data_IF_731914011448
#
_entry.id   IF_731914011448
#
_cell.length_a   1.000
_cell.length_b   1.000
_cell.length_c   1.000
_cell.angle_alpha   90.00
_cell.angle_beta   90.00
_cell.angle_gamma   90.00
#
_symmetry.space_group_name_H-M   'P 1'
#
loop_
_entity.id
_entity.type
_entity.pdbx_description
1 polymer ?
#
# COMPACT_ATOMS: atom_id res chain seq x y z
N UNK A 1 10.61 -33.10 4.67
CA UNK A 1 9.37 -31.73 4.37
C UNK A 1 7.84 -32.16 4.97
N UNK A 2 7.83 -30.95 5.54
CA UNK A 2 6.22 -31.10 6.77
C UNK A 2 5.16 -30.64 6.05
N UNK A 3 4.70 -31.41 4.96
CA UNK A 3 3.69 -31.28 4.60
C UNK A 3 2.08 -31.73 4.99
N UNK A 4 1.87 -30.94 4.97
CA UNK A 4 -0.15 -30.92 5.44
C UNK A 4 -1.12 -30.77 4.35
N UNK A 5 -2.31 -31.04 4.44
CA UNK A 5 -3.80 -31.15 3.92
C UNK A 5 -4.96 -29.91 4.54
N UNK A 6 -5.15 -29.22 3.93
CA UNK A 6 -6.30 -28.39 4.54
C UNK A 6 -7.42 -28.04 3.50
N UNK A 7 -8.55 -27.75 3.62
CA UNK A 7 -9.81 -27.41 3.14
C UNK A 7 -9.67 -25.80 3.79
N UNK A 8 -9.81 -24.92 2.55
CA UNK A 8 -9.72 -23.23 2.99
C UNK A 8 -10.85 -22.98 3.30
N UNK A 9 -11.32 -22.40 4.16
CA UNK A 9 -12.44 -21.44 5.00
C UNK A 9 -12.40 -20.28 4.14
N UNK A 10 -11.53 -19.21 4.27
CA UNK A 10 -11.92 -17.81 3.70
C UNK A 10 -10.60 -17.21 3.76
N UNK A 11 -10.44 -15.95 2.82
CA UNK A 11 -8.37 -14.92 3.17
C UNK A 11 -8.87 -14.25 4.26
N UNK A 12 -8.20 -13.58 5.03
CA UNK A 12 -8.09 -12.91 6.27
C UNK A 12 -7.47 -11.42 5.67
N UNK A 13 -7.59 -11.08 6.75
CA UNK A 13 -7.04 -9.64 6.56
C UNK A 13 -5.36 -10.09 6.35
N UNK A 14 -4.21 -9.54 5.32
CA UNK A 14 -2.72 -9.48 5.06
C UNK A 14 -2.86 -10.31 3.94
N UNK A 15 -4.27 -11.48 3.42
CA UNK A 15 -4.22 -12.08 2.52
C UNK A 15 -3.69 -13.16 2.39
N UNK A 16 -3.60 -13.74 3.58
CA UNK A 16 -3.52 -15.48 3.44
C UNK A 16 -4.78 -16.12 3.25
N UNK A 17 -4.89 -17.21 3.24
CA UNK A 17 -6.09 -18.17 3.10
C UNK A 17 -5.99 -18.89 4.72
N UNK A 18 -7.33 -18.14 5.28
CA UNK A 18 -7.19 -19.51 6.59
C UNK A 18 -8.22 -20.89 6.42
N UNK A 19 -7.50 -22.02 6.84
CA UNK A 19 -8.33 -23.15 7.30
C UNK A 19 -7.98 -23.34 9.24
N UNK A 20 -8.45 -24.70 9.05
CA UNK A 20 -8.32 -25.44 10.51
C UNK A 20 -8.22 -26.71 10.31
N UNK A 21 -7.04 -27.23 10.92
CA UNK A 21 -6.43 -28.40 10.64
C UNK A 21 -7.36 -29.63 11.53
N UNK A 22 -6.99 -31.11 11.57
CA UNK A 22 -8.24 -31.37 12.10
C UNK A 22 -7.53 -31.61 13.60
N UNK A 23 -6.91 -31.16 13.96
CA UNK A 23 -6.08 -30.62 15.30
C UNK A 23 -6.54 -29.55 15.87
N UNK A 24 -7.54 -29.11 15.20
CA UNK A 24 -7.67 -27.70 15.91
C UNK A 24 -6.91 -26.44 15.41
N UNK A 25 -5.85 -26.48 15.08
CA UNK A 25 -5.02 -25.23 14.65
C UNK A 25 -5.26 -24.54 13.61
N UNK A 26 -5.22 -23.33 13.85
CA UNK A 26 -5.21 -22.20 12.69
C UNK A 26 -3.72 -22.49 11.81
N UNK A 27 -4.54 -22.72 10.39
CA UNK A 27 -3.32 -22.43 9.39
C UNK A 27 -3.28 -21.34 8.37
N UNK A 28 -2.37 -20.89 8.36
CA UNK A 28 -2.46 -19.04 7.38
C UNK A 28 -1.62 -19.53 6.28
N UNK A 29 -1.92 -19.77 4.82
CA UNK A 29 -1.85 -20.63 3.54
C UNK A 29 -1.49 -19.90 2.79
N UNK A 30 -0.67 -18.95 2.26
CA UNK A 30 -0.37 -18.22 0.54
C UNK A 30 -0.54 -19.63 -0.29
N UNK A 31 -0.98 -18.90 -1.47
CA UNK A 31 -1.47 -19.62 -2.83
C UNK A 31 -2.25 -20.76 -2.71
N UNK A 32 -3.28 -20.23 -1.81
CA UNK A 32 -4.53 -20.85 -1.84
C UNK A 32 -6.01 -20.41 -1.44
N UNK A 33 -7.11 -20.64 -2.45
CA UNK A 33 -8.24 -20.00 -2.39
C UNK A 33 -9.53 -20.44 -1.40
N UNK A 34 -10.43 -19.64 -1.30
CA UNK A 34 -11.65 -20.32 -0.57
C UNK A 34 -12.05 -21.25 -1.01
N UNK A 35 -12.72 -22.65 -0.47
CA UNK A 35 -12.77 -23.80 -0.58
C UNK A 35 -12.40 -24.55 -1.42
N UNK A 36 -11.08 -24.44 -1.79
CA UNK A 36 -9.94 -25.56 -2.31
C UNK A 36 -9.74 -26.20 -1.20
N UNK A 37 -9.22 -27.56 -1.25
CA UNK A 37 -8.54 -28.43 -0.84
C UNK A 37 -7.33 -28.07 -1.31
N UNK A 38 -6.04 -27.89 0.12
CA UNK A 38 -5.05 -27.90 -0.70
C UNK A 38 -3.65 -28.61 0.02
N UNK A 39 -2.73 -29.16 -0.50
CA UNK A 39 -1.34 -29.55 0.00
C UNK A 39 -0.34 -28.44 0.27
N UNK A 40 -0.21 -28.43 1.27
CA UNK A 40 0.88 -26.83 1.96
C UNK A 40 1.98 -27.60 2.55
N UNK A 41 3.16 -26.64 2.38
CA UNK A 41 4.38 -26.53 3.07
C UNK A 41 4.29 -25.87 4.11
N UNK A 42 4.57 -26.24 5.04
CA UNK A 42 5.00 -25.39 6.48
C UNK A 42 6.10 -24.50 6.09
N UNK A 43 6.17 -23.25 6.43
CA UNK A 43 6.92 -22.28 6.51
C UNK A 43 7.54 -22.00 8.05
N UNK A 44 6.07 -22.16 8.79
CA UNK A 44 6.11 -21.65 10.48
C UNK A 44 5.45 -22.72 11.03
N UNK A 45 5.94 -22.93 12.55
CA UNK A 45 5.29 -23.84 13.20
C UNK A 45 5.27 -22.90 14.85
N UNK A 46 3.78 -22.86 15.34
CA UNK A 46 4.05 -22.39 16.32
C UNK A 46 2.85 -23.41 17.33
N UNK A 47 2.60 -23.12 18.19
CA UNK A 47 1.59 -23.77 19.21
C UNK A 47 0.03 -23.50 19.09
N UNK A 48 -0.52 -22.48 18.51
CA UNK A 48 -1.85 -22.08 18.31
C UNK A 48 -2.31 -22.17 16.41
N UNK A 49 -1.06 -21.70 16.00
CA UNK A 49 -1.46 -21.74 14.41
C UNK A 49 -0.16 -22.18 13.92
N UNK A 50 -0.12 -22.32 12.32
CA UNK A 50 1.01 -22.58 11.75
C UNK A 50 0.71 -22.00 10.05
N UNK A 51 1.67 -21.48 9.40
CA UNK A 51 1.87 -20.67 8.38
C UNK A 51 2.52 -21.65 7.54
N UNK A 52 1.83 -21.75 6.05
CA UNK A 52 2.45 -22.34 4.91
C UNK A 52 2.22 -21.64 3.52
N UNK A 53 2.67 -22.29 2.50
CA UNK A 53 2.69 -22.41 1.05
C UNK A 53 1.72 -23.41 0.42
N UNK A 54 1.03 -23.23 -0.50
CA UNK A 54 0.04 -24.16 -0.85
C UNK A 54 1.46 -24.66 -2.16
N UNK A 55 1.44 -25.50 -2.54
CA UNK A 55 2.22 -26.76 -3.50
C UNK A 55 1.50 -27.35 -4.14
N UNK A 56 0.11 -27.31 -4.29
CA UNK A 56 -0.65 -28.26 -4.87
C UNK A 56 -2.25 -28.22 -4.75
N UNK A 57 -2.84 -27.74 -5.41
CA UNK A 57 -4.60 -28.02 -5.36
C UNK A 57 -4.85 -29.35 -5.21
N UNK A 58 -5.59 -29.83 -4.71
CA UNK A 58 -5.61 -31.70 -4.45
C UNK A 58 -6.85 -31.61 -5.08
N UNK A 59 -8.18 -30.79 -4.51
CA UNK A 59 -9.54 -30.79 -4.69
C UNK A 59 -10.23 -29.46 -4.92
N UNK A 60 -11.30 -29.63 -5.61
CA UNK A 60 -12.03 -28.38 -5.53
C UNK A 60 -11.35 -26.78 -5.97
N UNK A 61 -10.62 -26.63 -7.24
CA UNK A 61 -10.72 -25.66 -7.48
C UNK A 61 -11.28 -24.66 -8.04
N UNK A 62 -11.00 -23.12 -7.10
CA UNK A 62 -11.94 -22.17 -7.03
C UNK A 62 -12.26 -21.79 -8.58
N UNK A 63 -13.03 -21.68 -9.33
CA UNK A 63 -13.68 -21.32 -10.60
C UNK A 63 -12.98 -19.85 -11.07
N UNK A 64 -12.61 -19.05 -9.73
CA UNK A 64 -12.02 -18.20 -9.95
C UNK A 64 -10.75 -18.02 -10.28
N UNK A 65 -10.05 -18.98 -9.80
CA UNK A 65 -8.45 -19.47 -10.22
C UNK A 65 -7.84 -19.32 -11.36
N UNK A 66 -7.18 -18.47 -11.53
CA UNK A 66 -5.98 -18.16 -12.75
C UNK A 66 -4.79 -18.57 -12.64
N UNK A 67 -3.71 -19.13 -13.87
CA UNK A 67 -2.93 -19.00 -13.59
C UNK A 67 -1.96 -17.74 -13.41
N UNK A 68 -0.77 -17.62 -12.59
CA UNK A 68 -0.17 -16.56 -12.40
C UNK A 68 0.87 -15.83 -13.27
N UNK A 69 0.95 -14.85 -13.99
CA UNK A 69 2.14 -13.80 -14.83
C UNK A 69 3.10 -14.61 -14.61
N UNK A 70 3.52 -13.90 -13.41
CA UNK A 70 4.87 -14.12 -12.65
C UNK A 70 5.12 -15.11 -11.70
N UNK A 71 6.46 -16.35 -12.24
CA UNK A 71 6.94 -17.07 -11.06
C UNK A 71 6.87 -16.56 -10.17
N UNK A 72 7.82 -15.33 -9.74
CA UNK A 72 8.18 -14.46 -8.22
C UNK A 72 6.09 -14.27 -7.67
N UNK A 73 5.43 -14.54 -8.08
CA UNK A 73 4.38 -13.81 -7.95
C UNK A 73 3.61 -14.03 -6.25
N UNK A 74 4.21 -15.24 -5.47
CA UNK A 74 4.29 -15.03 -4.06
C UNK A 74 4.59 -13.71 -3.37
N UNK A 75 6.27 -13.73 -4.00
CA UNK A 75 6.88 -12.53 -3.19
C UNK A 75 6.26 -10.81 -3.72
N UNK A 76 6.05 -10.69 -4.32
CA UNK A 76 5.24 -9.46 -5.00
C UNK A 76 4.03 -9.06 -4.99
N UNK A 77 3.00 -9.89 -5.46
CA UNK A 77 1.58 -10.06 -5.76
C UNK A 77 1.19 -11.50 -5.44
N UNK A 78 1.07 -11.62 -4.84
CA UNK A 78 0.75 -12.97 -4.29
C UNK A 78 -0.99 -13.99 -4.64
N UNK A 79 -1.56 -12.46 -4.72
CA UNK A 79 -3.41 -12.54 -5.79
C UNK A 79 -2.77 -12.70 -6.85
N UNK A 80 -2.35 -12.29 -7.57
CA UNK A 80 -2.18 -13.13 -9.26
C UNK A 80 -3.15 -15.13 -9.52
N UNK A 81 -3.08 -15.46 -8.97
CA UNK A 81 -3.71 -16.22 -8.51
C UNK A 81 -4.93 -16.33 -8.58
N UNK A 82 -6.06 -15.40 -8.44
CA UNK A 82 -7.45 -15.41 -8.48
C UNK A 82 -7.75 -14.20 -9.91
N UNK A 83 -8.42 -14.55 -10.65
CA UNK A 83 -9.53 -13.19 -11.65
C UNK A 83 -9.30 -11.87 -11.09
N UNK A 84 -9.23 -10.83 -11.69
CA UNK A 84 -9.60 -9.32 -11.33
C UNK A 84 -10.94 -9.28 -10.77
N UNK A 85 -12.00 -9.72 -11.20
CA UNK A 85 -12.97 -9.31 -10.38
C UNK A 85 -13.56 -10.27 -9.04
N UNK A 86 -13.17 -11.05 -8.91
CA UNK A 86 -13.18 -11.57 -7.87
C UNK A 86 -12.21 -11.32 -6.20
N UNK A 87 -11.07 -10.58 -6.93
CA UNK A 87 -9.76 -9.69 -5.87
C UNK A 87 -10.62 -8.55 -5.59
N UNK A 88 -11.55 -7.53 -6.71
CA UNK A 88 -12.24 -6.81 -6.06
C UNK A 88 -13.38 -6.97 -4.95
N UNK A 89 -13.77 -8.12 -5.22
CA UNK A 89 -14.85 -8.82 -4.32
C UNK A 89 -14.45 -8.77 -3.05
N UNK A 90 -13.34 -9.41 -2.86
CA UNK A 90 -12.72 -9.98 -1.75
C UNK A 90 -11.85 -8.93 -0.87
N UNK A 91 -11.72 -7.82 -1.63
CA UNK A 91 -11.07 -6.41 -0.75
C UNK A 91 -12.45 -5.92 -0.29
N UNK A 92 -13.66 -5.55 -0.95
CA UNK A 92 -14.85 -5.20 -0.54
C UNK A 92 -15.02 -5.93 1.00
N UNK A 93 -15.24 -7.06 0.85
CA UNK A 93 -15.59 -8.64 1.56
C UNK A 93 -14.92 -8.16 3.17
N UNK A 94 -13.27 -8.27 2.57
CA UNK A 94 -12.34 -7.98 3.91
C UNK A 94 -12.12 -6.36 4.82
N UNK A 95 -13.07 -5.59 4.18
CA UNK A 95 -13.05 -4.03 4.41
C UNK A 95 -14.34 -4.69 5.48
N UNK A 96 -15.18 -5.23 5.13
CA UNK A 96 -16.95 -5.51 6.07
C UNK A 96 -15.84 -5.91 6.72
N UNK A 97 -15.66 -7.39 6.92
CA UNK A 97 -15.04 -8.18 8.26
C UNK A 97 -14.11 -7.33 9.30
N UNK A 98 -13.47 -6.41 8.44
CA UNK A 98 -12.62 -5.38 9.60
C UNK A 98 -13.79 -4.54 10.48
N UNK A 99 -14.73 -4.20 9.70
CA UNK A 99 -15.21 -3.44 10.64
C UNK A 99 -16.41 -3.85 11.38
N UNK A 100 -16.66 -5.13 10.78
CA UNK A 100 -17.54 -6.25 11.49
C UNK A 100 -17.07 -6.38 13.01
N UNK A 101 -15.97 -6.85 12.72
CA UNK A 101 -14.86 -7.40 14.01
C UNK A 101 -14.83 -6.38 15.15
N UNK A 102 -14.83 -5.19 14.53
CA UNK A 102 -14.88 -3.62 15.85
C UNK A 102 -16.05 -3.07 15.48
N UNK A 103 -17.48 -3.75 15.84
CA UNK A 103 -18.96 -3.70 16.28
C UNK A 103 -19.32 -2.87 15.04
N UNK A 104 -18.53 -2.17 13.64
CA UNK A 104 -19.52 -1.18 13.29
C UNK A 104 -19.74 -2.31 11.94
N UNK A 105 -21.20 -2.07 11.87
CA UNK A 105 -22.19 -2.59 10.32
C UNK A 105 -22.29 -1.35 9.97
N UNK A 106 -20.99 -1.30 8.88
CA UNK A 106 -21.56 -0.59 8.25
C UNK A 106 -21.17 -1.04 6.53
N UNK A 107 -21.99 -0.21 5.39
CA UNK A 107 -21.82 -0.46 4.14
C UNK A 107 -20.56 -0.32 3.55
N UNK A 108 -20.56 -1.34 2.72
CA UNK A 108 -18.76 -1.24 2.02
C UNK A 108 -19.17 -1.46 0.66
N UNK A 109 -19.19 0.04 -0.03
CA UNK A 109 -19.32 -0.02 -1.44
C UNK A 109 -18.50 -0.94 -2.51
N UNK A 110 -18.35 -1.11 -3.77
CA UNK A 110 -17.75 -2.13 -4.34
C UNK A 110 -16.18 -1.33 -4.90
N UNK A 111 -15.40 -2.19 -4.79
CA UNK A 111 -14.04 -1.42 -4.71
C UNK A 111 -13.57 -0.87 -6.11
N UNK A 112 -13.47 -0.20 -5.87
CA UNK A 112 -12.63 1.35 -7.36
C UNK A 112 -11.33 1.19 -7.71
N UNK A 113 -11.47 1.04 -9.21
CA UNK A 113 -9.65 0.55 -9.91
C UNK A 113 -10.06 1.49 -10.84
N UNK A 114 -9.09 1.84 -11.79
CA UNK A 114 -8.85 1.89 -13.11
C UNK A 114 -9.06 1.16 -14.09
N UNK A 115 -9.16 -0.19 -14.00
CA UNK A 115 -9.80 -1.28 -14.42
C UNK A 115 -8.21 -1.88 -15.03
N UNK A 116 -6.66 -1.61 -15.08
CA UNK A 116 -6.15 -1.81 -15.42
C UNK A 116 -4.94 -2.77 -13.56
N UNK A 117 -5.10 -3.92 -13.94
CA UNK A 117 -4.48 -4.75 -13.08
C UNK A 117 -2.88 -5.36 -13.25
N UNK A 118 -2.37 -4.94 -13.90
CA UNK A 118 -0.65 -5.21 -14.43
C UNK A 118 -0.41 -3.81 -14.71
N UNK A 119 1.16 -3.32 -14.75
CA UNK A 119 2.05 -2.38 -15.47
C UNK A 119 1.97 -1.20 -14.79
N UNK A 120 1.18 -1.62 -13.44
CA UNK A 120 0.33 -0.15 -12.53
C UNK A 120 1.60 0.40 -11.64
N UNK A 121 2.47 -0.48 -11.26
CA UNK A 121 3.71 0.14 -10.08
C UNK A 121 4.24 0.78 -10.95
N UNK A 122 4.63 2.26 -10.05
CA UNK A 122 5.69 3.09 -10.43
C UNK A 122 6.28 3.32 -9.39
N UNK A 123 7.15 2.16 -8.66
CA UNK A 123 8.18 2.19 -7.46
C UNK A 123 8.65 0.68 -7.71
N UNK A 124 9.79 0.01 -7.62
CA UNK A 124 10.17 -0.81 -7.45
C UNK A 124 11.46 -0.99 -6.52
N UNK A 125 11.96 -1.97 -6.07
CA UNK A 125 13.09 -2.02 -5.29
C UNK A 125 13.12 -3.88 -5.51
N UNK A 126 14.51 -3.93 -6.21
CA UNK A 126 15.14 -4.98 -6.44
C UNK A 126 15.97 -5.36 -5.44
N UNK A 127 16.36 -6.73 -5.02
CA UNK A 127 17.52 -7.31 -4.17
C UNK A 127 18.42 -7.50 -5.46
N UNK A 128 19.66 -7.48 -5.27
CA UNK A 128 20.92 -7.78 -6.23
C UNK A 128 21.47 -9.32 -5.66
N UNK A 129 20.96 -10.46 -6.70
CA UNK A 129 21.72 -12.08 -6.62
C UNK A 129 22.70 -12.11 -7.62
N UNK A 130 23.74 -12.76 -6.55
CA UNK A 130 25.11 -13.02 -7.32
C UNK A 130 24.76 -14.63 -7.72
N UNK A 131 24.71 -15.16 -9.10
CA UNK A 131 25.36 -15.84 -9.62
C UNK A 131 26.64 -16.88 -9.46
N UNK A 132 26.76 -17.86 -8.62
CA UNK A 132 27.95 -18.34 -8.18
C UNK A 132 28.09 -18.96 -9.38
N UNK A 133 27.34 -19.99 -10.57
CA UNK A 133 27.82 -20.87 -11.54
C UNK A 133 28.56 -20.33 -12.59
N UNK A 134 27.44 -18.71 -12.64
CA UNK A 134 27.61 -17.93 -13.91
C UNK A 134 28.86 -16.62 -13.99
N UNK A 135 28.76 -16.66 -12.24
CA UNK A 135 29.85 -15.65 -12.07
C UNK A 135 28.78 -13.99 -12.76
N UNK A 136 27.41 -13.88 -12.40
CA UNK A 136 26.55 -12.54 -12.69
C UNK A 136 26.00 -12.08 -11.45
N UNK A 137 25.36 -10.98 -12.06
CA UNK A 137 24.34 -10.58 -11.21
C UNK A 137 23.22 -10.28 -11.81
N UNK A 138 21.96 -10.66 -10.80
CA UNK A 138 20.62 -10.76 -11.41
C UNK A 138 19.71 -9.53 -10.17
N UNK A 139 18.75 -9.73 -11.09
CA UNK A 139 17.37 -8.94 -10.41
C UNK A 139 16.89 -10.53 -9.80
N UNK A 140 16.37 -9.59 -8.24
CA UNK A 140 16.08 -10.77 -7.71
C UNK A 140 14.46 -10.29 -6.93
N UNK A 141 13.89 -11.22 -6.36
CA UNK A 141 13.10 -10.99 -4.61
C UNK A 141 13.15 -12.63 -4.12
N UNK A 142 13.06 -11.24 -2.80
CA UNK A 142 13.11 -12.31 -1.20
C UNK A 142 11.80 -13.56 -1.94
N UNK A 143 12.15 -15.04 -1.61
CA UNK A 143 10.75 -16.02 -1.04
C UNK A 143 10.50 -15.86 -0.56
N UNK A 144 8.63 -15.23 -0.48
CA UNK A 144 7.93 -15.55 0.96
C UNK A 144 8.29 -16.17 1.77
N UNK A 145 8.17 -16.12 3.20
CA UNK A 145 8.20 -17.26 4.07
C UNK A 145 10.07 -17.58 3.97
N UNK A 146 11.14 -16.86 3.70
CA UNK A 146 12.50 -17.65 3.86
C UNK A 146 13.15 -15.95 3.91
N UNK A 147 14.37 -15.96 3.93
CA UNK A 147 15.36 -15.24 3.50
C UNK A 147 15.71 -15.55 2.03
N UNK A 148 15.88 -16.87 1.50
CA UNK A 148 16.36 -16.77 -0.32
C UNK A 148 15.60 -16.19 -0.90
N UNK A 149 16.51 -15.43 -1.86
CA UNK A 149 16.25 -14.95 -3.19
C UNK A 149 16.17 -15.86 -4.24
N UNK A 150 14.97 -15.29 -5.23
CA UNK A 150 14.72 -15.79 -6.57
C UNK A 150 14.91 -14.94 -7.25
N UNK A 151 16.16 -15.02 -8.18
CA UNK A 151 16.10 -14.48 -9.51
C UNK A 151 15.01 -14.49 -10.42
N UNK A 152 14.72 -13.40 -10.92
CA UNK A 152 13.42 -12.78 -11.88
C UNK A 152 14.17 -12.59 -13.51
N UNK A 153 13.43 -13.00 -14.64
CA UNK A 153 13.79 -12.70 -16.12
C UNK A 153 12.37 -11.92 -16.46
N UNK A 154 11.23 -11.44 -15.81
CA UNK A 154 10.39 -10.58 -15.69
C UNK A 154 9.44 -10.52 -14.57
N UNK A 155 8.98 -8.83 -14.27
CA UNK A 155 7.76 -9.17 -13.66
C UNK A 155 6.70 -8.08 -14.42
N UNK A 156 5.38 -7.96 -13.52
CA UNK A 156 4.48 -7.75 -14.65
C UNK A 156 3.57 -6.75 -13.97
N UNK A 157 4.12 -6.46 -12.59
CA UNK A 157 3.26 -5.58 -11.93
C UNK A 157 3.47 -3.96 -11.90
N UNK A 158 5.32 -3.89 -11.88
CA UNK A 158 6.00 -2.43 -12.20
C UNK A 158 5.55 -1.68 -13.74
N UNK A 159 5.17 -0.69 -13.53
CA UNK A 159 5.80 -0.04 -15.27
C UNK A 159 6.82 -0.72 -16.20
N UNK A 160 7.12 -0.73 -17.37
CA UNK A 160 7.94 -1.65 -17.97
C UNK A 160 9.18 -0.67 -18.08
N UNK A 161 9.25 0.47 -18.07
CA UNK A 161 10.22 1.91 -17.97
C UNK A 161 11.36 0.94 -17.13
N UNK A 162 10.60 0.59 -15.90
CA UNK A 162 11.25 0.48 -14.48
C UNK A 162 12.21 -1.11 -14.86
N UNK A 163 11.47 -2.20 -15.10
CA UNK A 163 12.14 -3.37 -15.07
C UNK A 163 13.37 -3.34 -16.40
N UNK A 164 12.48 -2.53 -17.50
CA UNK A 164 13.72 -2.59 -18.81
C UNK A 164 15.56 -1.12 -18.29
N UNK A 165 14.69 -0.74 -17.44
CA UNK A 165 15.98 0.34 -16.96
C UNK A 165 16.77 -0.83 -15.77
N UNK A 166 15.97 -1.47 -14.63
CA UNK A 166 17.27 -1.92 -13.94
C UNK A 166 17.74 -3.21 -14.80
N UNK A 167 17.17 -4.18 -16.15
CA UNK A 167 17.74 -4.72 -16.64
C UNK A 167 19.21 -3.99 -17.08
N UNK A 168 19.19 -2.78 -17.70
CA UNK A 168 20.57 -2.19 -17.99
C UNK A 168 21.44 -2.16 -17.29
N UNK A 169 21.16 -1.94 -15.92
CA UNK A 169 21.84 -1.26 -14.89
C UNK A 169 22.82 -2.62 -14.92
N UNK A 170 21.75 -3.60 -14.68
CA UNK A 170 22.66 -5.08 -14.29
C UNK A 170 23.67 -5.57 -15.30
N UNK A 171 23.30 -5.54 -16.59
CA UNK A 171 23.92 -5.79 -17.58
C UNK A 171 25.34 -4.52 -17.68
N UNK A 172 25.50 -3.49 -17.16
CA UNK A 172 26.18 -3.19 -17.17
C UNK A 172 27.05 -3.46 -16.04
N UNK A 173 26.34 -3.93 -14.94
CA UNK A 173 27.43 -4.31 -14.01
C UNK A 173 28.28 -5.17 -14.09
N UNK A 174 27.34 -6.38 -14.65
CA UNK A 174 28.12 -7.53 -15.44
C UNK A 174 29.27 -7.36 -16.14
N UNK A 175 28.96 -6.31 -17.61
CA UNK A 175 29.91 -5.99 -18.42
C UNK A 175 31.21 -5.50 -17.54
N UNK A 176 31.50 -4.87 -16.28
CA UNK A 176 32.02 -4.31 -15.41
C UNK A 176 33.16 -5.11 -14.50
N UNK A 177 32.17 -6.94 -14.57
CA UNK A 177 32.89 -7.65 -13.56
C UNK A 177 32.70 -7.11 -12.44
N UNK A 178 31.85 -7.03 -11.70
CA UNK A 178 31.18 -6.28 -10.68
C UNK A 178 31.67 -7.18 -9.39
N UNK A 179 32.22 -7.26 -8.78
CA UNK A 179 32.46 -8.01 -7.38
C UNK A 179 31.27 -8.55 -6.80
N UNK A 180 31.33 -9.12 -6.49
CA UNK A 180 29.86 -10.01 -5.42
C UNK A 180 29.86 -9.30 -3.91
N UNK A 181 28.48 -9.20 -3.58
CA UNK A 181 27.80 -8.74 -2.16
C UNK A 181 28.34 -7.55 -2.68
N UNK A 182 28.85 -6.13 -3.55
CA UNK A 182 29.38 -5.07 -3.25
C UNK A 182 27.84 -4.11 -3.30
N UNK A 183 27.26 -4.99 -4.61
CA UNK A 183 25.68 -4.37 -4.65
C UNK A 183 24.54 -5.24 -4.03
N UNK A 184 23.67 -4.37 -3.12
CA UNK A 184 22.75 -5.21 -2.76
C UNK A 184 21.45 -4.85 -2.94
N UNK A 185 20.67 -4.18 -3.58
CA UNK A 185 19.56 -3.49 -4.39
C UNK A 185 19.38 -2.53 -4.66
N UNK A 186 18.24 -2.43 -5.64
CA UNK A 186 18.31 -1.07 -6.81
C UNK A 186 16.86 -0.81 -6.35
N UNK A 187 16.19 0.43 -5.89
CA UNK A 187 15.49 0.87 -6.19
C UNK A 187 15.27 1.77 -7.37
N UNK A 188 14.22 1.69 -8.07
CA UNK A 188 13.77 2.64 -9.30
C UNK A 188 12.47 2.95 -9.26
N UNK A 189 12.21 4.41 -9.48
CA UNK A 189 10.57 4.93 -10.04
C UNK A 189 10.60 5.51 -11.56
N UNK A 190 9.29 5.62 -12.05
CA UNK A 190 9.26 5.86 -13.32
C UNK A 190 8.12 6.74 -12.73
N UNK A 191 8.12 8.50 -12.91
CA UNK A 191 7.09 9.14 -13.45
C UNK A 191 6.25 8.48 -14.32
N UNK A 192 4.99 9.96 -14.84
CA UNK A 192 3.89 9.46 -15.73
C UNK A 192 4.20 9.47 -17.26
N UNK A 193 5.67 10.39 -17.41
CA UNK A 193 6.25 10.59 -18.29
C UNK A 193 7.19 9.28 -18.95
N UNK A 194 7.33 8.42 -18.02
CA UNK A 194 8.39 7.37 -18.49
C UNK A 194 9.52 7.64 -18.33
N UNK A 195 10.07 8.86 -16.93
CA UNK A 195 11.17 8.78 -16.89
C UNK A 195 11.10 8.06 -15.36
N UNK A 196 12.64 7.34 -15.97
CA UNK A 196 13.05 6.55 -14.41
C UNK A 196 14.05 7.34 -13.70
N UNK A 197 14.14 7.06 -12.34
CA UNK A 197 15.49 7.36 -11.27
C UNK A 197 15.05 6.55 -10.12
N UNK A 198 16.27 6.73 -9.75
CA UNK A 198 16.28 5.67 -8.08
C UNK A 198 17.57 5.63 -7.56
N UNK A 199 18.22 4.62 -6.80
CA UNK A 199 19.31 4.58 -6.31
C UNK A 199 19.64 2.96 -6.39
N UNK A 200 21.23 2.99 -6.66
CA UNK A 200 21.73 1.67 -6.64
C UNK A 200 22.35 1.89 -5.45
N UNK A 201 22.39 0.57 -4.42
CA UNK A 201 22.52 0.53 -2.83
C UNK A 201 24.28 -0.14 -2.89
N UNK A 202 25.21 0.38 -2.61
CA UNK A 202 26.88 -0.10 -2.68
C UNK A 202 27.35 -0.06 -1.73
N UNK A 203 27.68 -1.36 -0.90
CA UNK A 203 28.27 -1.03 0.33
C UNK A 203 27.13 -0.71 1.48
N UNK A 204 25.67 -0.65 1.51
CA UNK A 204 24.69 -0.05 2.30
C UNK A 204 24.49 1.08 2.28
N UNK A 205 25.49 1.76 1.20
CA UNK A 205 24.89 3.60 1.03
C UNK A 205 24.05 3.31 -0.71
N UNK A 206 23.19 4.42 0.05
CA UNK A 206 22.63 5.04 -1.59
C UNK A 206 23.08 5.28 -2.47
N UNK A 207 23.57 5.18 -4.11
CA UNK A 207 24.24 6.25 -5.02
C UNK A 207 22.56 6.38 -5.85
N UNK A 208 22.67 7.97 -5.58
CA UNK A 208 21.22 8.17 -6.95
C UNK A 208 21.76 8.03 -8.41
N UNK A 209 20.98 7.67 -8.94
CA UNK A 209 21.26 7.18 -11.02
C UNK A 209 20.66 8.53 -11.25
N UNK A 210 20.12 9.01 -10.38
CA UNK A 210 19.07 10.45 -10.84
C UNK A 210 18.43 11.44 -10.22
N UNK A 211 18.18 12.65 -10.79
CA UNK A 211 17.39 13.33 -9.83
C UNK A 211 16.13 13.29 -9.68
N UNK A 212 15.25 14.13 -9.05
CA UNK A 212 13.98 14.39 -8.30
C UNK A 212 12.96 14.01 -9.63
N UNK A 213 11.73 13.38 -9.58
CA UNK A 213 10.66 13.19 -10.36
C UNK A 213 9.64 14.17 -9.79
N UNK A 214 8.65 14.22 -11.27
CA UNK A 214 7.64 15.12 -10.94
C UNK A 214 6.16 14.71 -11.53
N UNK A 215 5.01 14.27 -10.87
CA UNK A 215 4.14 14.05 -11.63
C UNK A 215 2.89 14.76 -11.31
N UNK A 216 2.08 15.08 -12.17
CA UNK A 216 0.99 15.92 -11.88
C UNK A 216 -0.16 14.86 -11.34
N UNK A 217 -0.98 15.47 -10.47
CA UNK A 217 -2.30 15.20 -10.08
C UNK A 217 -3.67 16.15 -9.98
N UNK A 218 -4.65 15.90 -10.18
CA UNK A 218 -5.81 16.99 -10.56
C UNK A 218 -5.44 18.68 -10.95
N UNK A 219 -4.42 18.28 -11.69
CA UNK A 219 -4.28 19.94 -12.24
C UNK A 219 -2.72 20.10 -11.47
N UNK A 220 -2.31 19.69 -10.52
CA UNK A 220 -1.17 20.14 -9.39
C UNK A 220 -0.18 19.19 -9.51
N UNK A 221 1.16 19.85 -10.04
CA UNK A 221 2.52 19.34 -10.32
C UNK A 221 3.22 19.18 -9.07
N UNK A 222 3.53 18.18 -8.64
CA UNK A 222 4.38 17.46 -7.43
C UNK A 222 5.42 16.65 -8.10
N UNK A 223 7.02 17.76 -6.97
CA UNK A 223 8.16 17.35 -7.53
C UNK A 223 8.35 16.17 -6.17
N UNK A 224 9.40 15.38 -6.36
CA UNK A 224 8.98 14.25 -5.44
C UNK A 224 10.38 13.45 -5.16
N UNK A 225 11.32 13.16 -4.33
CA UNK A 225 12.73 12.03 -4.18
C UNK A 225 12.28 10.99 -4.44
N UNK A 226 13.04 10.10 -5.44
CA UNK A 226 12.51 8.04 -5.93
C UNK A 226 12.43 8.23 -5.12
N UNK A 227 13.19 8.21 -3.87
CA UNK A 227 13.20 6.91 -2.53
C UNK A 227 12.19 7.44 -1.82
N UNK A 228 11.41 8.32 -1.44
CA UNK A 228 10.52 9.68 -0.84
C UNK A 228 9.33 8.27 -1.26
N UNK A 229 8.35 8.75 0.00
CA UNK A 229 6.87 8.33 -0.25
C UNK A 229 6.20 9.10 -1.38
N UNK A 230 5.40 8.21 -2.05
CA UNK A 230 4.71 9.05 -3.46
C UNK A 230 3.77 7.82 -3.11
N UNK A 231 2.78 8.05 -3.79
CA UNK A 231 1.67 6.88 -4.65
C UNK A 231 2.69 6.52 -5.35
N UNK A 232 1.94 5.27 -5.72
CA UNK A 232 2.30 3.84 -6.63
C UNK A 232 1.47 3.73 -8.04
N UNK A 233 0.27 3.93 -7.41
CA UNK A 233 -0.70 3.88 -8.47
C UNK A 233 -1.48 4.69 -8.93
N UNK A 234 -0.94 6.10 -9.33
CA UNK A 234 -1.59 7.75 -9.57
C UNK A 234 -2.91 7.66 -10.16
N UNK A 235 -3.48 6.64 -11.25
CA UNK A 235 -4.67 6.57 -11.78
C UNK A 235 -5.87 6.42 -10.85
N UNK A 236 -5.69 5.28 -10.14
CA UNK A 236 -7.02 4.86 -8.97
C UNK A 236 -6.09 6.10 -7.74
N UNK A 237 -4.94 6.57 -7.45
CA UNK A 237 -4.84 7.65 -6.87
C UNK A 237 -6.15 8.73 -7.12
N UNK A 238 -5.62 9.26 -7.84
CA UNK A 238 -6.97 10.43 -8.56
C UNK A 238 -8.37 9.84 -8.41
N UNK A 239 -8.61 8.88 -8.53
CA UNK A 239 -9.98 8.37 -8.28
C UNK A 239 -10.30 8.72 -6.72
N UNK A 240 -9.43 8.05 -6.15
CA UNK A 240 -9.63 8.75 -4.48
C UNK A 240 -9.24 10.41 -4.28
N UNK A 241 -8.54 10.93 -4.95
CA UNK A 241 -8.37 12.15 -4.86
C UNK A 241 -9.92 13.07 -5.19
N UNK A 242 -10.52 12.55 -6.45
CA UNK A 242 -11.67 13.44 -6.64
C UNK A 242 -12.87 12.86 -5.88
N UNK A 243 -12.87 11.60 -5.21
CA UNK A 243 -13.61 11.52 -4.18
C UNK A 243 -13.78 12.14 -2.91
N UNK A 244 -12.39 12.68 -2.06
CA UNK A 244 -11.87 13.39 -0.95
C UNK A 244 -12.37 15.02 -1.89
N UNK A 245 -11.81 14.80 -2.88
CA UNK A 245 -12.53 16.42 -3.32
C UNK A 245 -14.20 16.79 -3.21
N UNK A 246 -14.72 15.97 -3.54
CA UNK A 246 -16.69 16.15 -3.40
C UNK A 246 -17.02 16.14 -1.71
N UNK A 247 -15.55 15.78 -0.80
CA UNK A 247 -16.66 16.63 0.62
C UNK A 247 -15.74 17.40 1.45
N UNK A 248 -15.11 18.05 0.40
CA UNK A 248 -14.05 19.41 1.19
C UNK A 248 -15.51 20.78 0.87
N UNK A 249 -16.13 21.46 1.95
CA UNK A 249 -17.00 21.81 2.10
C UNK A 249 -16.67 22.89 2.72
N UNK A 250 -16.04 23.21 4.07
CA UNK A 250 -16.01 24.08 4.96
C UNK A 250 -14.07 24.99 4.26
N UNK A 251 -14.07 26.03 4.98
CA UNK A 251 -13.13 27.25 4.15
C UNK A 251 -11.45 26.31 4.87
N UNK A 252 -11.78 25.82 6.45
CA UNK A 252 -10.42 25.35 7.03
C UNK A 252 -10.22 23.91 6.50
N UNK A 253 -9.09 23.49 6.25
CA UNK A 253 -8.79 22.04 5.84
C UNK A 253 -7.41 21.59 6.63
N UNK A 254 -7.71 20.94 7.43
CA UNK A 254 -6.46 20.30 7.86
C UNK A 254 -5.69 18.86 7.28
N UNK A 255 -5.06 18.84 6.73
CA UNK A 255 -4.07 17.79 6.48
C UNK A 255 -3.09 16.88 7.12
N UNK A 256 -3.50 16.03 8.06
CA UNK A 256 -2.68 15.29 8.39
C UNK A 256 -2.01 14.13 8.15
N UNK A 257 -0.39 14.12 8.73
CA UNK A 257 0.21 12.81 7.97
C UNK A 257 0.65 13.50 6.29
N UNK A 258 0.58 14.32 5.91
CA UNK A 258 0.89 14.96 4.33
C UNK A 258 1.62 14.47 3.51
N UNK A 259 2.31 13.79 4.05
CA UNK A 259 3.43 13.71 3.13
C UNK A 259 4.30 14.67 2.30
N UNK A 260 4.06 14.23 1.16
CA UNK A 260 4.42 15.58 0.43
C UNK A 260 3.65 16.54 -0.13
N UNK A 261 2.29 17.07 0.62
CA UNK A 261 1.20 17.30 0.69
C UNK A 261 0.07 17.12 -0.56
N UNK A 262 0.22 15.69 -0.90
CA UNK A 262 -0.57 14.81 -2.30
C UNK A 262 -2.42 15.24 -2.13
N UNK A 263 -2.47 15.13 -0.81
CA UNK A 263 -4.19 14.96 -0.81
C UNK A 263 -4.33 16.37 -0.55
N UNK A 264 -4.03 17.61 0.37
CA UNK A 264 -4.61 18.55 0.74
C UNK A 264 -4.55 19.62 -0.31
N UNK A 265 -3.03 19.58 -0.82
CA UNK A 265 -2.69 20.57 -1.93
C UNK A 265 -3.47 20.22 -3.04
N UNK A 266 -3.87 19.12 -3.20
CA UNK A 266 -4.78 18.24 -4.77
C UNK A 266 -6.20 18.91 -4.48
N UNK A 267 -6.73 18.77 -3.16
CA UNK A 267 -8.38 18.79 -3.24
C UNK A 267 -8.79 20.21 -2.18
N UNK A 268 -7.70 21.21 -1.93
CA UNK A 268 -8.38 21.85 -0.83
C UNK A 268 -7.27 23.29 -1.18
N UNK A 269 -6.40 23.32 -2.24
CA UNK A 269 -5.60 24.65 -2.56
C UNK A 269 -6.09 25.87 -2.31
N UNK A 270 -7.63 26.07 -2.78
CA UNK A 270 -8.18 27.43 -2.72
C UNK A 270 -8.65 27.68 -1.03
N UNK A 271 -8.29 26.93 -0.22
CA UNK A 271 -8.87 26.87 1.11
C UNK A 271 -7.96 27.63 1.60
N UNK A 272 -7.94 27.69 3.53
CA UNK A 272 -7.04 27.58 4.55
C UNK A 272 -6.53 26.74 4.90
N UNK A 273 -5.68 26.27 3.75
CA UNK A 273 -4.84 24.85 4.35
C UNK A 273 -3.68 24.94 5.03
N UNK A 274 -4.06 23.98 6.21
CA UNK A 274 -2.95 23.51 7.35
C UNK A 274 -2.40 22.03 6.99
N UNK A 275 -1.27 22.33 6.79
CA UNK A 275 -0.39 20.50 6.01
C UNK A 275 0.23 20.12 7.30
N UNK A 276 0.56 19.18 7.85
CA UNK A 276 1.50 18.31 8.93
C UNK A 276 2.27 17.30 8.82
N UNK A 277 3.58 17.38 8.52
CA UNK A 277 4.40 16.04 8.44
C UNK A 277 5.36 16.27 9.33
N UNK A 278 5.49 15.09 9.79
CA UNK A 278 6.81 14.79 10.55
C UNK A 278 8.24 14.22 10.10
N UNK A 279 8.30 13.32 8.76
CA UNK A 279 9.37 13.46 8.02
C UNK A 279 9.67 14.62 7.52
N UNK A 280 11.39 15.27 7.61
CA UNK A 280 11.60 16.34 7.96
C UNK A 280 12.17 16.39 6.01
N UNK A 281 12.44 15.04 5.76
CA UNK A 281 12.70 15.32 3.76
C UNK A 281 11.16 15.22 3.39
N UNK A 282 10.45 14.66 3.65
CA UNK A 282 9.04 14.88 2.96
C UNK A 282 8.13 16.40 3.18
N UNK A 283 8.37 16.51 4.36
CA UNK A 283 8.01 18.40 4.71
C UNK A 283 9.19 19.52 3.66
N UNK A 284 9.71 19.33 3.36
CA UNK A 284 10.64 20.23 2.32
C UNK A 284 9.96 20.32 1.02
N UNK A 285 9.98 18.70 0.73
CA UNK A 285 9.22 18.56 -0.41
C UNK A 285 7.93 19.12 -0.77
N UNK A 286 7.21 18.76 0.01
CA UNK A 286 5.75 19.38 0.53
C UNK A 286 5.60 21.36 0.83
N UNK A 287 6.77 21.69 1.57
CA UNK A 287 6.98 23.51 1.20
C UNK A 287 6.98 23.37 -0.50
N UNK A 288 8.03 22.68 -1.23
CA UNK A 288 8.37 22.76 -2.36
C UNK A 288 7.01 23.16 -3.21
N UNK A 289 6.57 21.85 -2.97
CA UNK A 289 4.80 21.35 -3.70
C UNK A 289 3.72 22.87 -3.27
N UNK A 290 4.07 23.21 -2.02
CA UNK A 290 2.79 24.52 -1.17
C UNK A 290 3.22 25.77 -1.91
N UNK A 291 4.53 26.06 -2.85
CA UNK A 291 4.80 26.91 -2.86
C UNK A 291 4.36 28.10 -3.79
N UNK A 292 4.04 29.00 -3.49
CA UNK A 292 2.71 29.92 -4.27
C UNK A 292 1.45 29.82 -3.74
N UNK A 293 1.29 29.06 -2.73
CA UNK A 293 -0.26 28.76 -2.25
C UNK A 293 0.02 29.83 -0.86
N UNK A 294 -1.05 31.09 -1.42
CA UNK A 294 -0.56 31.79 -0.05
C UNK A 294 -1.74 31.59 1.36
N UNK A 295 -2.63 31.04 1.39
CA UNK A 295 -2.97 30.10 2.28
C UNK A 295 -3.30 28.69 2.66
N UNK A 296 -1.83 28.84 2.15
CA UNK A 296 -1.37 27.31 2.97
C UNK A 296 -0.08 27.49 4.00
N UNK A 297 -0.38 26.83 4.80
CA UNK A 297 0.63 26.11 6.27
C UNK A 297 1.07 24.94 6.13
N UNK A 298 2.58 24.95 5.92
CA UNK A 298 3.25 23.85 6.34
C UNK A 298 3.87 24.22 7.62
N UNK A 299 3.55 22.67 8.51
CA UNK A 299 4.36 22.58 9.87
C UNK A 299 5.04 20.91 10.04
N UNK A 300 6.24 20.80 10.10
CA UNK A 300 6.78 19.83 11.16
C UNK A 300 6.51 19.65 11.81
N UNK A 301 5.70 18.44 12.30
CA UNK A 301 5.49 18.08 13.64
C UNK A 301 4.56 17.32 13.55
N UNK A 302 4.67 16.19 14.87
CA UNK A 302 3.96 15.39 14.99
C UNK A 302 2.34 15.46 14.83
N UNK A 303 1.25 14.54 13.89
CA UNK A 303 -0.11 14.93 14.04
C UNK A 303 -0.61 15.12 15.51
N UNK A 304 -0.35 14.41 16.27
CA UNK A 304 -0.81 14.42 17.72
C UNK A 304 -0.62 15.73 18.57
N UNK A 305 0.67 16.43 17.89
CA UNK A 305 1.17 17.42 18.40
C UNK A 305 0.38 18.91 18.53
N UNK A 306 -0.60 19.07 16.85
CA UNK A 306 -0.67 19.94 16.82
C UNK A 306 -2.74 20.02 16.74
N UNK A 307 -3.11 18.96 17.48
CA UNK A 307 -4.39 19.47 17.80
C UNK A 307 -5.48 20.83 17.82
N UNK A 308 -4.37 21.79 18.45
CA UNK A 308 -4.62 22.84 18.81
C UNK A 308 -5.14 23.46 17.01
N UNK A 309 -4.74 23.28 16.31
CA UNK A 309 -5.14 23.97 14.92
C UNK A 309 -6.51 22.64 14.50
N UNK A 310 -6.95 21.54 14.92
CA UNK A 310 -8.61 21.05 14.96
C UNK A 310 -9.56 22.12 15.36
N UNK A 311 -10.37 22.62 14.75
CA UNK A 311 -11.40 23.87 15.07
C UNK A 311 -12.59 22.99 14.81
N UNK A 312 -13.68 23.68 15.46
CA UNK A 312 -15.30 22.60 15.17
C UNK A 312 -15.81 22.89 13.41
N UNK A 313 -14.92 24.09 12.99
CA UNK A 313 -15.58 24.53 11.48
C UNK A 313 -14.52 24.14 10.63
N UNK A 314 -13.55 23.25 11.01
CA UNK A 314 -12.56 22.52 9.95
C UNK A 314 -12.88 21.26 9.46
N UNK A 315 -12.55 20.75 8.21
CA UNK A 315 -12.38 19.43 7.74
C UNK A 315 -11.04 19.02 8.36
N UNK A 316 -11.01 17.52 8.76
CA UNK A 316 -9.55 17.28 8.87
C UNK A 316 -9.81 15.71 8.29
N UNK A 317 -8.29 15.86 7.43
CA UNK A 317 -8.14 14.62 6.66
C UNK A 317 -6.66 13.54 6.99
N UNK A 318 -6.96 12.43 7.20
CA UNK A 318 -5.68 11.54 7.54
C UNK A 318 -5.63 10.63 6.96
N UNK A 319 -4.42 10.43 6.82
CA UNK A 319 -3.60 9.79 5.71
C UNK A 319 -2.36 8.96 6.69
N UNK A 320 -2.97 8.37 7.96
CA UNK A 320 -1.76 8.03 8.46
C UNK A 320 -0.70 6.45 8.68
N UNK A 321 0.39 6.18 9.10
CA UNK A 321 0.23 5.19 8.68
C UNK A 321 -0.23 4.02 8.98
N UNK A 322 0.69 2.41 8.83
CA UNK A 322 0.08 1.15 8.85
C UNK A 322 -0.89 0.46 10.32
N UNK A 323 -0.36 1.68 11.15
CA UNK A 323 -0.78 1.60 13.00
C UNK A 323 -1.90 2.47 13.29
N UNK A 324 -2.27 3.31 11.98
CA UNK A 324 -3.54 4.01 12.64
C UNK A 324 -3.03 5.24 13.04
N UNK A 325 -4.24 5.80 13.59
CA UNK A 325 -3.93 7.52 14.88
C UNK A 325 -3.51 7.21 15.60
N UNK A 326 -2.27 7.51 16.11
CA UNK A 326 -2.35 7.58 17.81
C UNK A 326 -3.92 8.02 18.45
N UNK A 327 -4.29 7.24 19.69
CA UNK A 327 -5.00 7.58 20.74
C UNK A 327 -5.69 8.83 21.12
N UNK A 328 -4.55 9.73 21.20
CA UNK A 328 -4.30 11.36 22.12
C UNK A 328 -4.87 12.25 20.68
N UNK A 329 -4.88 11.86 19.48
CA UNK A 329 -5.21 12.55 17.96
C UNK A 329 -6.64 11.97 18.30
N UNK A 330 -6.96 10.93 18.41
CA UNK A 330 -8.60 10.46 18.32
C UNK A 330 -9.45 11.31 19.95
N UNK A 331 -8.62 11.45 20.43
CA UNK A 331 -9.60 12.00 21.25
C UNK A 331 -9.33 13.58 21.33
N UNK A 332 -8.97 14.11 21.28
CA UNK A 332 -8.54 16.30 20.86
C UNK A 332 -9.67 15.58 19.65
N UNK A 333 -9.81 15.00 18.88
CA UNK A 333 -10.81 15.23 17.28
C UNK A 333 -11.94 14.64 18.11
N UNK A 334 -12.19 14.09 19.15
CA UNK A 334 -13.76 13.70 19.72
C UNK A 334 -14.44 14.85 21.16
N UNK A 335 -12.96 15.61 21.44
CA UNK A 335 -13.23 16.62 22.20
C UNK A 335 -13.65 18.18 21.59
N UNK A 336 -13.02 18.49 19.99
CA UNK A 336 -12.85 19.46 19.58
C UNK A 336 -14.69 19.52 18.61
N UNK A 337 -14.61 17.76 17.93
CA UNK A 337 -15.38 17.67 16.79
C UNK A 337 -15.93 18.37 16.00
N UNK A 338 -14.31 18.53 14.98
CA UNK A 338 -14.32 19.20 13.75
C UNK A 338 -15.88 18.55 12.83
N UNK A 339 -16.51 19.73 12.01
CA UNK A 339 -17.50 19.45 11.16
C UNK A 339 -17.74 17.76 10.45
N UNK A 340 -16.31 17.90 9.82
CA UNK A 340 -15.96 16.78 8.82
C UNK A 340 -14.54 15.94 8.96
N UNK A 341 -14.38 14.61 8.94
CA UNK A 341 -13.28 14.04 9.03
C UNK A 341 -13.36 12.90 7.62
N UNK A 342 -12.25 13.27 7.14
CA UNK A 342 -11.70 12.41 5.47
C UNK A 342 -10.48 11.48 5.91
N UNK A 343 -10.91 10.10 6.10
CA UNK A 343 -9.66 9.36 6.69
C UNK A 343 -9.65 8.36 4.94
N UNK A 344 -8.38 8.10 4.79
CA UNK A 344 -7.80 7.14 3.67
C UNK A 344 -6.92 6.38 4.72
N UNK A 345 -7.17 5.32 4.26
CA UNK A 345 -6.38 3.90 5.36
C UNK A 345 -5.62 2.84 4.37
N UNK A 346 -4.37 2.80 4.35
CA UNK A 346 -3.61 1.43 3.71
C UNK A 346 -4.22 0.32 4.82
N UNK A 347 -4.35 0.20 5.65
CA UNK A 347 -5.20 -0.32 6.52
C UNK A 347 -6.31 -0.96 7.64
N UNK A 348 -7.22 -1.23 6.90
CA UNK A 348 -8.69 -1.46 7.47
C UNK A 348 -8.95 -2.02 9.03
N UNK A 349 -8.14 -2.98 9.09
CA UNK A 349 -7.91 -3.27 10.22
C UNK A 349 -7.68 -1.73 11.42
N UNK A 350 -7.14 -1.80 11.59
CA UNK A 350 -6.39 -0.25 12.31
C UNK A 350 -6.94 0.98 11.96
N UNK A 351 -7.97 1.16 10.88
CA UNK A 351 -8.57 2.41 10.65
C UNK A 351 -10.69 2.12 11.42
N UNK A 352 -10.59 0.23 11.30
CA UNK A 352 -12.00 0.31 12.15
C UNK A 352 -11.89 0.23 13.33
N UNK A 353 -10.57 0.11 14.53
CA UNK A 353 -10.55 0.64 14.89
C UNK A 353 -10.77 1.96 16.15
N UNK A 354 -10.15 2.65 14.79
CA UNK A 354 -10.28 4.10 15.41
C UNK A 354 -11.68 4.73 15.00
N UNK A 355 -12.49 4.00 14.23
CA UNK A 355 -13.97 4.51 13.46
C UNK A 355 -14.32 3.77 14.48
N UNK A 356 -14.05 2.99 15.65
CA UNK A 356 -15.00 2.50 16.62
C UNK A 356 -14.50 3.82 17.77
N UNK A 357 -13.85 4.61 17.56
CA UNK A 357 -13.84 5.69 18.92
C UNK A 357 -14.70 6.87 18.33
N UNK A 358 -14.61 7.13 17.46
CA UNK A 358 -15.67 7.97 17.07
C UNK A 358 -17.33 7.93 16.21
N UNK A 359 -17.45 6.75 16.85
CA UNK A 359 -18.68 6.56 16.36
C UNK A 359 -20.18 6.98 17.11
N UNK A 360 -19.69 6.75 18.11
CA UNK A 360 -20.67 7.69 19.24
C UNK A 360 -21.31 9.28 18.25
N UNK A 361 -20.30 9.97 18.53
CA UNK A 361 -19.59 11.50 17.80
C UNK A 361 -19.79 11.85 16.40
N UNK A 362 -19.61 10.83 15.51
CA UNK A 362 -20.13 10.93 14.18
C UNK A 362 -20.64 10.21 13.39
N UNK A 363 -21.63 10.44 12.38
CA UNK A 363 -21.98 10.12 11.42
C UNK A 363 -21.22 9.15 10.29
N UNK A 364 -21.05 8.06 10.16
CA UNK A 364 -19.85 7.38 8.97
C UNK A 364 -21.03 6.84 8.07
N UNK A 365 -20.54 7.23 6.45
CA UNK A 365 -20.85 7.03 5.55
C UNK A 365 -20.55 5.84 4.85
N UNK A 366 -20.66 5.01 4.38
CA UNK A 366 -20.74 3.56 3.22
C UNK A 366 -19.08 3.91 3.29
N UNK A 367 -18.39 2.87 3.49
CA UNK A 367 -17.11 2.81 3.15
C UNK A 367 -16.37 2.60 1.70
N UNK A 368 -15.65 2.98 1.38
CA UNK A 368 -14.85 3.17 -0.39
C UNK A 368 -14.04 2.44 -0.40
N UNK A 369 -13.55 1.14 -0.60
CA UNK A 369 -12.29 0.56 -1.38
C UNK A 369 -11.86 1.23 -2.06
N UNK A 370 -10.64 0.98 -2.70
CA UNK A 370 -9.65 1.51 -4.08
C UNK A 370 -8.81 0.59 -3.31
N UNK A 371 -8.63 -0.40 -5.04
CA UNK A 371 -7.64 -1.23 -5.38
C UNK A 371 -6.73 -0.37 -5.89
N UNK A 372 -5.39 0.15 -5.08
CA UNK A 372 -4.24 0.88 -5.07
C UNK A 372 -3.34 0.28 -5.96
N UNK A 373 -3.28 -1.47 -5.65
CA UNK A 373 -2.21 -2.57 -5.30
C UNK A 373 -2.69 -3.64 -6.11
N UNK A 374 -3.32 -4.12 -7.26
CA UNK A 374 -3.84 -4.60 -8.04
C UNK A 374 -2.70 -6.37 -7.80
N UNK A 375 -3.32 -7.37 -7.66
CA UNK A 375 -3.00 -8.56 -7.18
C UNK A 375 -1.95 -8.87 -6.09
N UNK A 376 -2.80 -7.49 -5.50
CA UNK A 376 -2.21 -8.01 -3.99
C UNK A 376 -3.48 -7.75 -2.74
N UNK A 377 -3.27 -8.02 -1.26
CA UNK A 377 -4.31 -8.23 -0.27
C UNK A 377 -4.16 -6.95 -0.07
N UNK A 378 -3.40 -6.03 0.06
CA UNK A 378 -3.33 -4.46 -0.10
C UNK A 378 -4.74 -3.51 -0.42
N UNK A 379 -5.55 -2.71 0.62
CA UNK A 379 -6.62 -2.22 0.43
C UNK A 379 -6.22 -0.72 0.95
N UNK A 380 -6.56 0.32 -0.04
CA UNK A 380 -6.85 1.48 0.06
C UNK A 380 -8.14 1.84 0.61
N UNK A 381 -8.62 2.33 1.79
CA UNK A 381 -10.13 2.44 2.08
C UNK A 381 -10.10 3.91 2.72
N UNK A 382 -11.46 4.94 1.97
CA UNK A 382 -11.43 6.04 2.62
C UNK A 382 -12.91 5.75 3.27
N UNK A 383 -12.84 6.46 4.49
CA UNK A 383 -14.32 6.89 5.13
C UNK A 383 -14.25 7.98 5.13
N UNK A 384 -15.34 8.64 5.36
CA UNK A 384 -15.97 10.18 5.51
C UNK A 384 -17.33 9.85 6.66
N UNK A 385 -16.62 10.89 7.33
CA UNK A 385 -17.40 11.15 8.73
C UNK A 385 -18.21 12.35 8.57
N UNK A 386 -18.96 12.83 9.15
CA UNK A 386 -19.68 13.95 9.68
C UNK A 386 -20.12 13.87 11.18
N UNK A 387 -20.03 15.19 11.65
CA UNK A 387 -20.88 15.34 13.16
C UNK A 387 -21.64 15.26 12.98
N UNK A 388 -22.32 14.77 14.12
CA UNK A 388 -23.59 14.17 14.39
C UNK A 388 -24.85 15.60 14.44
#
# INVERSE_FOLDING_TARGET
MNKKTAIIEKLVPGGQALATLADGKKAFIWGAMPGETVEFELTKNKKTYCEGVAIRIIANPSEHRVAPKDDCYLSTSPWQIMDFSYELQQKSELTRECFRQNHLNLDVLPTITDGKDYFYRNKMEYSLYWDHDTAKIHLAFHKRGSHGKQPIAQSSIERPEIFARASQIVDQLNARHAEARTYQSLLLRCNQQGKVSGDLFVNGQPHPIMANLSDELLGQNYTYSPNGFFQINLPVYELALQAIAKEIHTEKVLDLYAGVGSIGLSVARDKDLTLVEVNGAAYQEMQNNAQNLPNTTCILDKSENVASYITPDCTVILDPPRAGCEASLIHAINEVQPEKLIYLSCNPVTQARDLAMLAETYQIAPLQPFNFFPHTPHIENLAILTRK
#
